data_IF_393196856035
#
_entry.id   IF_393196856035
#
_cell.length_a   1.000
_cell.length_b   1.000
_cell.length_c   1.000
_cell.angle_alpha   90.00
_cell.angle_beta   90.00
_cell.angle_gamma   90.00
#
_symmetry.space_group_name_H-M   'P 1'
#
loop_
_entity.id
_entity.type
_entity.pdbx_description
1 polymer ?
#
# COMPACT_ATOMS: atom_id res chain seq x y z
N UNK A 1 -6.78 27.81 -9.74
CA UNK A 1 -5.70 27.63 -8.57
C UNK A 1 -4.80 26.31 -9.60
N UNK A 2 -3.85 25.85 -9.72
CA UNK A 2 -3.19 24.74 -10.69
C UNK A 2 -3.06 23.94 -9.29
N UNK A 3 -4.16 23.27 -9.03
CA UNK A 3 -3.78 22.20 -7.66
C UNK A 3 -2.34 21.15 -8.17
N UNK A 4 -1.95 22.01 -6.91
CA UNK A 4 -0.24 21.17 -6.79
C UNK A 4 -0.82 20.01 -6.32
N UNK A 5 -1.14 18.76 -7.62
CA UNK A 5 -0.90 17.23 -7.01
C UNK A 5 0.78 16.66 -7.40
N UNK A 6 0.92 16.41 -5.89
CA UNK A 6 2.36 15.89 -5.81
C UNK A 6 2.53 14.50 -5.50
N UNK A 7 1.62 13.78 -5.03
CA UNK A 7 1.53 12.47 -5.26
C UNK A 7 0.24 11.55 -5.27
N UNK A 8 0.45 10.52 -5.92
CA UNK A 8 -1.29 9.72 -6.74
C UNK A 8 -0.83 8.44 -6.09
N UNK A 9 -1.98 7.99 -5.80
CA UNK A 9 -1.92 6.55 -5.70
C UNK A 9 -2.32 5.14 -7.18
N UNK A 10 -0.82 4.81 -6.73
CA UNK A 10 -1.23 3.40 -8.20
C UNK A 10 -1.48 1.97 -7.47
N UNK A 11 -1.79 1.46 -7.82
CA UNK A 11 -1.63 -0.36 -7.11
C UNK A 11 -1.19 -1.37 -7.81
N UNK A 12 -0.88 -2.81 -7.71
CA UNK A 12 -0.66 -3.51 -7.71
C UNK A 12 -1.38 -4.71 -7.36
N UNK A 13 -1.71 -6.27 -7.98
CA UNK A 13 -2.49 -6.71 -8.06
C UNK A 13 -2.25 -8.07 -7.42
N UNK A 14 -2.82 -8.90 -6.69
CA UNK A 14 -3.02 -10.33 -6.10
C UNK A 14 -3.07 -11.60 -7.18
N UNK A 15 -4.26 -11.14 -8.21
CA UNK A 15 -4.86 -11.93 -8.70
C UNK A 15 -4.29 -13.12 -9.49
N UNK A 16 -2.91 -13.15 -9.64
CA UNK A 16 -1.77 -13.80 -10.47
C UNK A 16 -0.52 -14.29 -10.09
N UNK A 17 -0.10 -15.65 -9.86
CA UNK A 17 1.49 -15.72 -9.28
C UNK A 17 2.49 -15.12 -10.35
N UNK A 18 3.42 -14.91 -9.51
CA UNK A 18 4.25 -14.49 -10.60
C UNK A 18 4.66 -15.63 -11.39
N UNK A 19 5.17 -15.07 -12.67
CA UNK A 19 6.16 -16.50 -13.16
C UNK A 19 7.10 -16.56 -12.71
N UNK A 20 7.70 -17.57 -12.43
CA UNK A 20 9.34 -18.47 -11.61
C UNK A 20 9.56 -17.59 -10.26
N UNK A 21 8.10 -17.26 -9.97
CA UNK A 21 8.06 -16.23 -8.28
C UNK A 21 9.18 -15.49 -8.81
N UNK A 22 9.35 -14.54 -9.82
CA UNK A 22 9.95 -13.34 -9.65
C UNK A 22 9.54 -12.29 -10.64
N UNK A 23 8.97 -12.70 -11.88
CA UNK A 23 8.20 -11.36 -12.89
C UNK A 23 6.67 -11.33 -12.73
N UNK A 24 6.44 -9.91 -12.70
CA UNK A 24 5.18 -10.39 -13.17
C UNK A 24 4.47 -10.42 -14.22
N UNK A 25 3.37 -11.25 -14.54
CA UNK A 25 2.58 -11.50 -15.66
C UNK A 25 2.26 -9.99 -16.82
N UNK A 26 1.63 -10.32 -17.82
CA UNK A 26 1.34 -9.67 -18.87
C UNK A 26 0.16 -8.63 -18.21
N UNK A 27 -0.22 -9.56 -17.63
CA UNK A 27 -2.07 -9.06 -16.73
C UNK A 27 -2.01 -8.05 -15.62
N UNK A 28 -0.85 -8.35 -14.95
CA UNK A 28 -0.18 -7.17 -13.88
C UNK A 28 0.21 -6.23 -14.27
N UNK A 29 1.19 -6.46 -15.25
CA UNK A 29 2.30 -5.42 -15.79
C UNK A 29 0.77 -4.26 -16.82
N UNK A 30 0.04 -4.75 -17.17
CA UNK A 30 -0.99 -4.16 -18.18
C UNK A 30 -1.57 -3.09 -17.28
N UNK A 31 -2.45 -3.45 -15.79
CA UNK A 31 -3.09 -3.02 -15.07
C UNK A 31 -1.70 -1.82 -14.11
N UNK A 32 -0.90 -2.13 -13.93
CA UNK A 32 0.34 -1.10 -13.17
C UNK A 32 0.53 0.38 -14.80
N UNK A 33 0.62 -0.15 -16.11
CA UNK A 33 0.86 0.51 -16.69
C UNK A 33 -0.04 1.76 -17.17
N UNK A 34 -1.85 1.02 -16.82
CA UNK A 34 -2.93 1.64 -17.36
C UNK A 34 -3.07 2.64 -15.80
N UNK A 35 -2.73 2.08 -14.96
CA UNK A 35 -2.97 3.39 -13.53
C UNK A 35 -2.07 4.41 -13.68
N UNK A 36 -0.49 4.14 -14.35
CA UNK A 36 0.24 4.99 -14.03
C UNK A 36 0.52 5.76 -15.11
N UNK A 37 -0.13 5.30 -16.23
CA UNK A 37 -0.70 6.14 -17.61
C UNK A 37 -1.62 7.62 -17.16
N UNK A 38 -2.45 7.29 -16.47
CA UNK A 38 -3.34 8.06 -15.83
C UNK A 38 -2.27 8.91 -15.30
N UNK A 39 -1.48 8.70 -13.86
CA UNK A 39 -0.95 9.61 -13.22
C UNK A 39 0.18 10.35 -14.41
N UNK A 40 0.62 9.91 -15.48
CA UNK A 40 1.44 10.73 -16.15
C UNK A 40 1.29 11.61 -16.96
N UNK A 41 -0.69 11.35 -17.23
CA UNK A 41 -1.53 12.72 -17.64
C UNK A 41 -1.51 14.13 -16.72
N UNK A 42 -1.66 13.62 -15.59
CA UNK A 42 -1.56 14.56 -14.68
C UNK A 42 -0.59 15.52 -14.65
N UNK A 43 0.54 14.75 -14.22
CA UNK A 43 2.01 15.24 -14.27
C UNK A 43 3.26 14.78 -14.54
N UNK A 44 4.00 15.08 -14.99
CA UNK A 44 5.13 14.55 -15.19
C UNK A 44 6.20 14.05 -13.86
N UNK A 45 5.99 14.85 -12.95
CA UNK A 45 7.18 14.75 -11.47
C UNK A 45 6.01 14.15 -10.41
N UNK A 46 5.13 13.79 -10.76
CA UNK A 46 4.15 12.89 -9.76
C UNK A 46 4.91 11.73 -8.73
N UNK A 47 4.57 11.60 -7.33
CA UNK A 47 5.38 10.71 -6.86
C UNK A 47 3.99 9.31 -6.78
N UNK A 48 4.40 8.17 -6.14
CA UNK A 48 3.28 7.54 -6.32
C UNK A 48 3.60 6.82 -4.97
N UNK A 49 2.47 6.59 -4.44
CA UNK A 49 2.36 5.36 -3.25
C UNK A 49 1.70 4.09 -3.81
N UNK A 50 2.06 2.94 -3.38
CA UNK A 50 1.93 2.02 -4.35
C UNK A 50 0.77 0.95 -3.44
N UNK A 51 -0.35 0.77 -3.89
CA UNK A 51 -1.57 0.15 -2.76
C UNK A 51 -1.52 -1.59 -3.11
N UNK A 52 -1.87 -2.03 -2.62
CA UNK A 52 -2.75 -3.51 -2.67
C UNK A 52 -3.97 -3.16 -3.52
N UNK A 53 -4.77 -3.94 -4.59
CA UNK A 53 -5.79 -3.92 -5.03
C UNK A 53 -6.34 -4.82 -5.09
N UNK A 54 -7.44 -5.58 -4.61
CA UNK A 54 -8.09 -6.99 -4.00
C UNK A 54 -9.43 -6.96 -4.86
N UNK A 55 -9.54 -6.16 -6.28
CA UNK A 55 -10.87 -5.75 -6.87
C UNK A 55 -11.25 -7.34 -7.53
N UNK A 56 -10.50 -8.08 -8.30
CA UNK A 56 -10.22 -9.27 -8.87
C UNK A 56 -10.23 -10.36 -8.26
N UNK A 57 -9.57 -9.98 -6.72
CA UNK A 57 -9.68 -11.34 -5.41
C UNK A 57 -8.58 -10.98 -5.68
N UNK A 58 -7.96 -12.69 -4.34
CA UNK A 58 -6.57 -13.11 -3.93
C UNK A 58 -6.48 -14.16 -4.67
N UNK A 59 -5.46 -14.76 -5.36
CA UNK A 59 -5.50 -16.06 -5.40
C UNK A 59 -4.35 -17.06 -4.54
N UNK A 60 -4.67 -17.95 -4.43
CA UNK A 60 -3.79 -18.85 -3.41
C UNK A 60 -2.29 -19.04 -3.52
N UNK A 61 -1.82 -18.30 -3.95
CA UNK A 61 -0.21 -18.28 -4.25
C UNK A 61 0.38 -16.98 -2.98
N UNK A 62 -1.16 -16.10 -3.10
CA UNK A 62 -0.50 -15.02 -1.85
C UNK A 62 -1.06 -15.25 -0.72
N UNK A 63 -2.36 -15.82 -0.75
CA UNK A 63 -2.87 -16.27 0.56
C UNK A 63 -4.14 -17.67 0.39
N UNK A 64 -3.23 -18.64 1.37
CA UNK A 64 -3.79 -20.48 1.22
C UNK A 64 -4.71 -20.77 2.69
N UNK A 65 -5.77 -20.72 2.74
CA UNK A 65 -6.45 -20.91 3.70
C UNK A 65 -6.38 -20.20 4.86
N UNK A 66 -6.31 -18.48 4.34
CA UNK A 66 -6.98 -17.61 5.51
C UNK A 66 -5.39 -17.13 6.12
N UNK A 67 -4.25 -17.85 5.32
CA UNK A 67 -3.31 -17.92 6.05
C UNK A 67 -1.95 -16.81 4.28
N UNK A 68 -1.90 -15.67 4.90
CA UNK A 68 -0.77 -14.92 4.16
C UNK A 68 0.78 -15.48 3.64
N UNK A 69 1.04 -15.69 2.65
CA UNK A 69 2.31 -16.45 2.31
C UNK A 69 3.43 -14.77 2.22
N UNK A 70 3.98 -15.07 3.01
CA UNK A 70 4.87 -13.70 3.25
C UNK A 70 5.75 -13.25 2.54
N UNK A 71 6.38 -14.60 1.91
CA UNK A 71 7.44 -14.30 0.75
C UNK A 71 6.86 -14.03 -0.70
N UNK A 72 5.46 -14.53 -1.01
CA UNK A 72 5.14 -14.03 -2.45
C UNK A 72 5.04 -12.94 -2.13
N UNK A 73 3.74 -12.49 -1.14
CA UNK A 73 3.61 -11.33 -1.09
C UNK A 73 5.09 -9.87 -1.16
N UNK A 74 5.93 -10.13 -0.51
CA UNK A 74 7.71 -9.67 -0.96
C UNK A 74 7.75 -9.36 -2.16
N UNK A 75 7.79 -10.50 -2.88
CA UNK A 75 8.19 -10.81 -4.29
C UNK A 75 7.09 -10.30 -4.90
N UNK A 76 5.87 -9.85 -5.09
CA UNK A 76 5.03 -9.01 -5.54
C UNK A 76 5.37 -7.38 -5.89
N UNK A 77 5.24 -7.45 -4.44
CA UNK A 77 6.01 -5.62 -4.24
C UNK A 77 6.90 -5.56 -4.56
N UNK A 78 8.21 -6.51 -4.15
CA UNK A 78 9.25 -5.93 -5.11
C UNK A 78 9.57 -5.81 -6.76
N UNK A 79 8.62 -6.87 -7.12
CA UNK A 79 8.67 -7.07 -8.80
C UNK A 79 7.94 -5.59 -9.35
N UNK A 80 6.78 -5.43 -8.42
CA UNK A 80 5.68 -4.21 -9.02
C UNK A 80 6.79 -2.94 -9.07
N UNK A 81 7.27 -2.99 -8.11
CA UNK A 81 8.50 -1.34 -7.79
C UNK A 81 9.43 -1.29 -9.00
N UNK A 82 10.01 -2.68 -8.81
CA UNK A 82 10.75 -2.83 -10.29
C UNK A 82 10.34 -2.15 -11.52
N UNK A 83 9.70 -3.00 -11.77
CA UNK A 83 9.19 -2.50 -13.10
C UNK A 83 8.08 -1.21 -13.31
N UNK A 84 7.90 -0.18 -12.63
CA UNK A 84 7.57 0.93 -12.54
C UNK A 84 8.65 1.88 -12.44
N UNK A 85 9.87 1.58 -11.97
CA UNK A 85 11.26 2.20 -11.62
C UNK A 85 11.58 2.11 -13.06
N UNK A 86 11.37 0.96 -14.20
CA UNK A 86 12.06 0.77 -15.33
C UNK A 86 11.31 1.28 -16.22
N UNK A 87 9.97 1.55 -16.11
CA UNK A 87 9.17 1.61 -17.22
C UNK A 87 8.76 3.31 -16.87
N UNK A 88 8.75 3.96 -15.76
CA UNK A 88 8.24 5.15 -15.23
C UNK A 88 9.15 5.83 -14.75
N UNK A 89 10.72 6.15 -14.49
CA UNK A 89 11.42 6.67 -14.02
C UNK A 89 11.16 7.99 -13.59
N UNK A 90 10.88 8.75 -13.80
CA UNK A 90 9.47 9.98 -13.38
C UNK A 90 8.68 10.13 -12.49
N UNK A 91 8.42 8.97 -12.05
CA UNK A 91 7.62 8.84 -11.05
C UNK A 91 8.08 8.04 -9.95
N UNK A 92 8.44 8.54 -9.15
CA UNK A 92 9.50 8.20 -7.67
C UNK A 92 8.24 7.41 -7.05
N UNK A 93 8.55 6.32 -6.99
CA UNK A 93 7.50 5.22 -5.84
C UNK A 93 7.91 5.47 -4.31
N UNK A 94 7.54 6.57 -3.51
CA UNK A 94 8.01 7.13 -2.09
C UNK A 94 7.56 6.09 -1.22
N UNK A 95 5.95 5.64 -1.23
CA UNK A 95 5.73 4.60 -0.12
C UNK A 95 4.74 3.33 -0.73
N UNK A 96 4.69 2.26 -0.21
CA UNK A 96 3.80 1.60 -0.34
C UNK A 96 2.95 1.04 1.19
N UNK A 97 1.46 0.31 0.43
CA UNK A 97 1.35 -0.29 1.05
C UNK A 97 0.26 -1.72 0.89
N UNK A 98 1.36 -2.58 1.50
CA UNK A 98 1.01 -4.17 1.14
C UNK A 98 -0.43 -4.61 1.69
N UNK A 99 -1.21 -3.89 2.59
CA UNK A 99 -2.57 -4.52 2.76
C UNK A 99 -3.33 -3.23 2.11
N UNK A 100 -4.48 -3.58 1.86
CA UNK A 100 -5.90 -1.97 1.37
C UNK A 100 -6.78 -2.86 2.47
N UNK A 101 -7.73 -1.70 2.66
CA UNK A 101 -8.79 -1.85 4.22
C UNK A 101 -8.44 -3.12 4.79
N UNK A 102 -7.41 -3.82 5.84
CA UNK A 102 -7.42 -5.15 6.32
C UNK A 102 -8.05 -5.19 7.59
N UNK A 103 -8.68 -4.14 7.93
CA UNK A 103 -9.81 -4.46 9.15
C UNK A 103 -10.96 -5.47 8.70
N UNK A 104 -11.27 -5.20 7.43
CA UNK A 104 -12.14 -5.28 6.52
C UNK A 104 -12.07 -6.97 6.35
N UNK A 105 -13.17 -7.69 5.68
CA UNK A 105 -12.91 -8.99 4.86
C UNK A 105 -12.96 -9.49 3.68
N UNK A 106 -11.47 -8.60 3.41
CA UNK A 106 -11.14 -8.51 2.07
C UNK A 106 -9.73 -10.07 2.12
N UNK A 107 -9.90 -10.78 3.20
CA UNK A 107 -8.89 -11.71 3.17
C UNK A 107 -7.74 -12.20 2.46
N UNK A 108 -6.74 -10.59 2.63
CA UNK A 108 -5.19 -10.50 2.32
C UNK A 108 -4.46 -11.37 3.59
N UNK A 109 -5.14 -11.26 5.00
CA UNK A 109 -4.35 -11.87 5.83
C UNK A 109 -4.65 -10.64 7.20
N UNK A 110 -3.67 -10.77 8.02
CA UNK A 110 -3.72 -10.07 9.62
C UNK A 110 -2.47 -9.35 9.96
N UNK A 111 -2.56 -8.64 11.20
CA UNK A 111 -1.92 -7.06 11.56
C UNK A 111 -0.16 -8.50 11.86
N UNK A 112 -0.56 -9.88 12.21
CA UNK A 112 0.82 -10.54 12.52
C UNK A 112 1.95 -10.48 10.38
N UNK A 113 0.59 -10.85 9.67
CA UNK A 113 1.07 -11.30 8.48
C UNK A 113 1.84 -10.09 7.59
N UNK A 114 0.68 -8.74 7.75
CA UNK A 114 1.31 -7.61 7.40
C UNK A 114 2.75 -7.42 7.94
N UNK A 115 2.85 -7.25 9.40
CA UNK A 115 4.05 -6.67 10.24
C UNK A 115 5.18 -7.61 9.68
N UNK A 116 5.07 -8.96 9.40
CA UNK A 116 6.06 -9.26 9.21
C UNK A 116 6.71 -9.27 7.54
N UNK A 117 5.70 -9.04 6.30
CA UNK A 117 5.89 -8.26 4.83
C UNK A 117 6.76 -6.89 5.39
N UNK A 118 5.81 -6.22 6.16
CA UNK A 118 6.92 -4.48 6.42
C UNK A 118 8.14 -5.09 7.17
N UNK A 119 8.64 -5.51 7.90
CA UNK A 119 9.18 -5.99 8.80
C UNK A 119 10.69 -7.00 7.52
N UNK A 120 10.14 -7.67 6.68
CA UNK A 120 10.90 -8.27 5.48
C UNK A 120 11.28 -7.57 4.13
N UNK A 121 10.18 -6.86 3.91
CA UNK A 121 11.10 -5.50 2.99
C UNK A 121 11.96 -4.83 2.73
N UNK A 122 11.36 -4.35 4.56
CA UNK A 122 12.41 -3.42 4.97
C UNK A 122 14.63 -4.00 5.50
N UNK A 123 14.03 -5.53 5.72
CA UNK A 123 15.65 -5.74 6.18
C UNK A 123 16.22 -7.03 4.89
N UNK A 124 15.46 -7.27 3.85
CA UNK A 124 15.92 -8.58 3.25
C UNK A 124 15.79 -7.81 1.82
N UNK A 125 15.21 -6.71 1.19
CA UNK A 125 15.18 -6.31 0.27
C UNK A 125 15.44 -4.69 0.13
N UNK A 126 16.68 -4.85 -0.53
CA UNK A 126 17.22 -3.17 -0.76
C UNK A 126 16.76 -2.23 -1.32
N UNK A 127 15.66 -2.73 -2.24
CA UNK A 127 15.10 -1.29 -3.05
C UNK A 127 14.51 -1.01 -2.29
N UNK A 128 13.96 -1.10 -0.89
CA UNK A 128 12.76 -0.59 0.19
C UNK A 128 13.45 0.50 1.63
N UNK A 129 15.00 0.57 1.46
CA UNK A 129 15.15 0.93 2.26
C UNK A 129 15.04 2.86 2.62
N UNK A 130 14.43 3.37 1.13
CA UNK A 130 14.45 4.47 1.13
C UNK A 130 12.86 4.77 0.23
N UNK A 131 12.25 3.48 0.63
CA UNK A 131 10.41 3.77 0.52
C UNK A 131 9.98 3.25 1.52
N UNK A 132 8.43 4.19 1.88
CA UNK A 132 8.26 4.23 3.23
C UNK A 132 7.14 2.77 2.81
N UNK A 133 7.24 2.84 4.45
CA UNK A 133 5.90 1.21 4.58
C UNK A 133 5.04 2.37 5.16
N UNK A 134 3.96 2.47 4.43
CA UNK A 134 2.52 3.10 5.06
C UNK A 134 1.52 1.66 5.82
N UNK A 135 0.95 2.53 6.52
CA UNK A 135 0.01 1.53 7.26
C UNK A 135 -1.00 2.17 8.51
N UNK A 136 -2.06 1.86 8.91
CA UNK A 136 -2.96 0.61 8.55
C UNK A 136 -3.36 0.54 7.61
N UNK A 137 -3.82 1.43 6.71
CA UNK A 137 -4.75 1.55 5.42
C UNK A 137 -6.25 1.01 5.51
N UNK A 138 -6.54 1.52 7.08
CA UNK A 138 -8.13 0.90 7.62
C UNK A 138 -9.47 1.36 6.80
N UNK A 139 -10.07 0.69 6.58
CA UNK A 139 -11.42 1.35 6.17
C UNK A 139 -12.16 2.29 7.39
N UNK A 140 -12.05 1.95 8.62
CA UNK A 140 -12.78 2.15 9.95
C UNK A 140 -11.30 2.80 10.46
N UNK A 141 -11.48 4.04 10.54
CA UNK A 141 -10.85 4.71 11.62
C UNK A 141 -10.67 4.81 13.00
N UNK A 142 -11.48 4.13 13.52
CA UNK A 142 -11.45 3.53 14.86
C UNK A 142 -10.22 1.99 15.03
N UNK A 143 -10.28 1.69 13.89
CA UNK A 143 -9.12 0.95 13.54
C UNK A 143 -7.72 0.88 13.31
N UNK A 144 -7.40 2.48 13.26
CA UNK A 144 -6.30 2.91 12.28
C UNK A 144 -5.15 2.96 13.40
N UNK A 145 -5.38 3.30 14.81
CA UNK A 145 -4.30 3.14 16.00
C UNK A 145 -3.63 1.87 16.32
N UNK A 146 -4.90 0.62 16.26
CA UNK A 146 -4.04 -0.79 16.61
C UNK A 146 -3.61 -0.98 15.41
N UNK A 147 -4.37 -1.38 13.92
CA UNK A 147 -2.99 -1.36 13.08
C UNK A 147 -1.69 -0.70 12.91
N UNK A 148 -1.47 0.32 13.07
CA UNK A 148 -0.68 1.50 13.04
C UNK A 148 0.32 1.23 14.29
N UNK A 149 0.28 1.16 15.42
CA UNK A 149 0.48 0.70 16.50
C UNK A 149 1.20 -0.42 16.51
N UNK A 150 0.51 -1.82 15.43
CA UNK A 150 1.27 -3.32 15.85
C UNK A 150 2.18 -3.74 14.62
N UNK A 151 1.91 -2.29 13.65
CA UNK A 151 3.45 -2.24 12.36
C UNK A 151 4.58 -1.59 13.44
N UNK A 152 4.22 -1.21 14.02
CA UNK A 152 6.11 -0.20 14.65
C UNK A 152 7.02 -1.61 14.73
N UNK A 153 8.21 -1.65 14.33
CA UNK A 153 8.97 -0.38 14.55
C UNK A 153 8.71 0.12 12.88
N UNK A 154 8.58 -0.74 11.92
CA UNK A 154 8.37 -0.84 10.54
C UNK A 154 7.39 0.27 9.44
N UNK A 155 6.87 0.61 10.11
CA UNK A 155 5.83 1.72 9.59
C UNK A 155 6.76 2.90 9.50
N UNK A 156 6.77 3.42 8.73
CA UNK A 156 7.34 5.02 8.76
C UNK A 156 6.15 6.16 7.78
N UNK A 157 5.17 5.97 7.74
CA UNK A 157 3.62 6.39 7.24
C UNK A 157 2.69 5.89 7.94
N UNK A 158 1.14 6.39 8.18
CA UNK A 158 0.41 5.67 8.78
C UNK A 158 -0.94 6.61 7.97
N UNK A 159 -1.59 5.39 7.32
CA UNK A 159 -2.65 6.01 6.83
C UNK A 159 -4.03 4.82 7.37
N UNK A 160 -5.28 5.88 6.81
CA UNK A 160 -6.72 5.38 6.93
C UNK A 160 -7.55 5.57 6.07
N UNK A 161 -8.85 5.60 5.69
CA UNK A 161 -9.70 5.70 4.84
C UNK A 161 -10.83 6.47 6.25
N UNK A 162 -11.66 7.26 5.59
CA UNK A 162 -12.36 8.10 6.61
C UNK A 162 -14.10 7.28 5.74
N UNK A 163 -14.07 6.22 5.89
CA UNK A 163 -15.56 5.48 5.13
C UNK A 163 -16.30 4.84 6.15
N UNK A 164 -15.60 5.24 7.54
CA UNK A 164 -16.19 4.62 9.07
C UNK A 164 -15.81 5.33 10.49
N UNK A 165 -16.00 5.10 11.18
CA UNK A 165 -15.56 5.52 12.43
C UNK A 165 -15.71 6.92 13.12
N UNK A 166 -15.39 7.09 14.28
CA UNK A 166 -15.53 8.76 14.77
C UNK A 166 -14.89 9.74 14.81
N UNK A 167 -14.79 10.76 13.89
CA UNK A 167 -14.09 11.89 13.91
C UNK A 167 -12.91 11.90 15.06
N UNK A 168 -13.48 11.79 16.30
CA UNK A 168 -12.36 11.76 17.50
C UNK A 168 -11.50 10.92 17.59
N UNK A 169 -11.85 9.63 17.12
CA UNK A 169 -10.63 8.74 16.48
C UNK A 169 -9.52 8.82 15.34
N UNK A 170 -10.45 9.49 14.36
CA UNK A 170 -9.41 9.83 12.95
C UNK A 170 -8.61 11.12 13.26
N UNK A 171 -8.94 11.81 14.42
CA UNK A 171 -8.00 13.28 14.94
C UNK A 171 -7.01 12.70 15.64
N UNK A 172 -7.09 11.54 16.67
CA UNK A 172 -6.42 11.30 17.31
C UNK A 172 -5.53 10.31 16.74
N UNK A 173 -5.52 9.51 15.54
CA UNK A 173 -4.65 8.75 14.93
C UNK A 173 -3.74 9.56 14.07
N UNK A 174 -3.88 10.60 13.11
CA UNK A 174 -3.30 11.71 12.86
C UNK A 174 -2.29 12.17 14.20
N UNK A 175 -2.68 12.82 15.25
CA UNK A 175 -1.96 13.42 16.05
C UNK A 175 -0.67 12.15 16.68
N UNK A 176 -1.28 10.98 16.49
CA UNK A 176 -0.69 10.01 16.89
C UNK A 176 0.52 9.35 16.30
N UNK A 177 0.19 9.32 14.83
CA UNK A 177 1.63 9.30 13.90
C UNK A 177 2.43 10.67 14.01
N UNK A 178 1.86 11.63 13.59
CA UNK A 178 2.37 13.23 13.84
C UNK A 178 3.43 12.78 15.24
N UNK A 179 3.02 12.74 15.92
CA UNK A 179 4.00 13.22 17.11
C UNK A 179 4.57 11.62 17.05
N UNK A 180 4.83 10.30 16.59
CA UNK A 180 5.78 9.35 16.44
C UNK A 180 7.33 10.22 15.34
N UNK A 181 6.71 11.40 14.95
CA UNK A 181 7.75 12.09 13.78
C UNK A 181 7.26 11.27 12.03
N UNK A 182 6.80 11.00 12.18
CA UNK A 182 6.00 10.14 10.79
C UNK A 182 4.83 10.53 10.15
N UNK A 183 4.43 10.30 9.14
CA UNK A 183 3.71 11.00 7.93
C UNK A 183 1.98 10.71 7.83
N UNK A 184 1.43 11.29 8.87
CA UNK A 184 -0.43 11.06 8.31
C UNK A 184 -0.76 11.42 7.33
N UNK A 185 -1.67 10.79 6.70
CA UNK A 185 -3.13 10.81 5.35
C UNK A 185 -4.09 10.16 5.65
N UNK A 186 -4.79 10.54 5.15
CA UNK A 186 -6.07 10.06 4.47
C UNK A 186 -6.12 9.84 3.30
N UNK A 187 -6.12 8.72 2.02
CA UNK A 187 -6.20 8.10 1.34
C UNK A 187 -7.46 7.99 0.36
N UNK A 188 -9.19 7.68 1.25
CA UNK A 188 -10.11 7.71 0.89
C UNK A 188 -10.59 8.54 1.24
N UNK A 189 -11.75 9.03 1.26
CA UNK A 189 -12.72 9.96 2.06
C UNK A 189 -14.22 9.54 1.82
N UNK A 190 -14.78 9.93 2.92
CA UNK A 190 -16.20 9.78 2.69
C UNK A 190 -17.05 10.81 2.43
N UNK A 191 -17.31 11.02 1.12
CA UNK A 191 -18.10 11.93 0.68
C UNK A 191 -19.61 12.57 1.51
N UNK A 192 -19.11 13.49 2.78
CA UNK A 192 -20.27 14.02 3.32
C UNK A 192 -20.93 15.20 2.63
N UNK A 193 -21.71 14.86 2.10
CA UNK A 193 -22.70 15.58 1.46
C UNK A 193 -24.00 16.35 2.41
#
# INVERSE_FOLDING_TARGET
GKDNISIMRSSFQTTYPLINDEELTASQKQKLDTRTKLIDIVGKDIDIVLNEDQEAGIVSYYVENGVANVDHWCKLINASVKWLNENYPKHKVVAISPYNEPDYSWGQGNLASFKEIAKKLKTEYPLFENIAITGGNTLNNDEALKWYNGLKPYVDWGNTHQLAGSFTNYANFFKTVANDGNYPYADELHNVG
#
